data_IF_031843527051
#
_entry.id   IF_031843527051
#
_cell.length_a   1.000
_cell.length_b   1.000
_cell.length_c   1.000
_cell.angle_alpha   90.00
_cell.angle_beta   90.00
_cell.angle_gamma   90.00
#
_symmetry.space_group_name_H-M   'P 1'
#
loop_
_entity.id
_entity.type
_entity.pdbx_description
1 polymer ?
#
# COMPACT_ATOMS: atom_id res chain seq x y z
N UNK A 1 14.35 0.85 47.41
CA UNK A 1 14.42 0.14 45.87
C UNK A 1 12.39 -0.42 45.67
N UNK A 2 12.04 -0.04 46.94
CA UNK A 2 10.40 -0.09 46.38
C UNK A 2 9.68 1.15 46.10
N UNK A 3 10.22 2.23 45.88
CA UNK A 3 9.89 3.40 44.86
C UNK A 3 10.38 3.56 43.53
N UNK A 4 11.74 2.69 43.37
CA UNK A 4 12.15 2.26 42.00
C UNK A 4 11.11 1.74 41.07
N UNK A 5 10.48 0.28 42.10
CA UNK A 5 10.12 -1.02 41.63
C UNK A 5 8.53 0.16 41.33
N UNK A 6 7.63 0.60 41.84
CA UNK A 6 6.72 1.26 41.49
C UNK A 6 6.93 2.09 40.48
N UNK A 7 8.28 3.12 40.34
CA UNK A 7 8.15 3.97 39.09
C UNK A 7 8.11 2.76 37.58
N UNK A 8 9.27 1.65 37.58
CA UNK A 8 8.49 1.14 36.35
C UNK A 8 7.81 0.19 36.23
N UNK A 9 6.44 -0.31 37.35
CA UNK A 9 5.33 -0.04 37.16
C UNK A 9 4.45 0.28 36.42
N UNK A 10 4.67 1.91 36.88
CA UNK A 10 3.83 2.71 36.36
C UNK A 10 4.67 2.95 34.59
N UNK A 11 5.84 3.25 34.42
CA UNK A 11 5.85 3.65 33.12
C UNK A 11 5.40 2.33 32.76
N UNK A 12 5.67 0.98 32.70
CA UNK A 12 4.89 0.32 31.66
C UNK A 12 3.71 0.33 31.33
N UNK A 13 2.64 0.75 32.77
CA UNK A 13 1.25 0.50 32.75
C UNK A 13 1.40 2.05 31.98
N UNK A 14 1.79 3.16 32.11
CA UNK A 14 1.59 4.57 30.94
C UNK A 14 2.29 3.86 29.48
N UNK A 15 3.08 3.18 29.49
CA UNK A 15 3.68 2.83 27.91
C UNK A 15 2.11 1.64 27.22
N UNK A 16 1.89 0.71 27.90
CA UNK A 16 0.76 0.01 27.57
C UNK A 16 -0.81 1.04 27.34
N UNK A 17 -0.55 1.61 28.19
CA UNK A 17 -2.37 2.39 27.94
C UNK A 17 -1.93 3.56 26.34
N UNK A 18 -0.40 4.38 26.20
CA UNK A 18 -0.55 5.13 25.32
C UNK A 18 -0.48 4.19 24.04
N UNK A 19 -0.16 3.06 23.78
CA UNK A 19 -0.11 1.81 22.92
C UNK A 19 -1.71 1.58 22.48
N UNK A 20 -2.27 1.14 23.30
CA UNK A 20 -3.60 1.02 23.10
C UNK A 20 -4.04 2.17 22.55
N UNK A 21 -4.23 3.31 23.08
CA UNK A 21 -5.00 4.63 22.83
C UNK A 21 -4.46 5.17 21.28
N UNK A 22 -3.23 5.11 21.01
CA UNK A 22 -2.53 5.14 20.39
C UNK A 22 -3.31 4.44 18.56
N UNK A 23 -3.43 2.80 19.14
CA UNK A 23 -3.53 2.15 18.30
C UNK A 23 -5.22 2.30 17.52
N UNK A 24 -6.27 2.54 18.80
CA UNK A 24 -7.31 2.32 18.65
C UNK A 24 -7.49 3.65 17.38
N UNK A 25 -6.93 5.21 17.59
CA UNK A 25 -7.39 6.08 16.89
C UNK A 25 -6.23 6.07 15.68
N UNK A 26 -5.60 5.76 15.16
CA UNK A 26 -4.76 5.18 14.04
C UNK A 26 -5.64 4.50 12.57
N UNK A 27 -5.89 5.26 11.42
CA UNK A 27 -6.52 5.15 10.29
C UNK A 27 -5.34 4.33 9.54
N UNK A 28 -5.74 3.02 9.07
CA UNK A 28 -4.65 2.19 8.17
C UNK A 28 -4.29 2.68 7.67
N UNK A 29 -3.39 2.83 6.50
CA UNK A 29 -3.14 3.21 5.25
C UNK A 29 -4.02 3.11 4.40
N UNK A 30 -4.02 1.96 4.31
CA UNK A 30 -5.17 1.36 3.19
C UNK A 30 -6.55 1.68 2.95
N UNK A 31 -6.76 1.94 4.14
CA UNK A 31 -8.29 2.96 4.63
C UNK A 31 -7.83 4.45 4.54
N UNK A 32 -6.99 5.28 5.02
CA UNK A 32 -6.93 6.03 4.43
C UNK A 32 -6.48 6.55 3.05
N UNK A 33 -6.06 6.13 2.46
CA UNK A 33 -5.21 6.57 0.78
C UNK A 33 -6.09 5.76 -0.29
N UNK A 34 -7.28 4.83 0.28
CA UNK A 34 -8.18 4.00 -0.35
C UNK A 34 -8.65 5.64 -1.71
N UNK A 35 -7.67 5.85 -2.64
CA UNK A 35 -8.54 6.83 -3.86
C UNK A 35 -8.90 5.53 -4.75
N UNK A 36 -10.17 6.14 -5.19
CA UNK A 36 -11.02 5.66 -6.42
C UNK A 36 -9.61 4.93 -7.46
N UNK A 37 -8.78 4.90 -7.39
CA UNK A 37 -7.67 5.36 -8.25
C UNK A 37 -7.48 3.65 -9.38
N UNK A 38 -7.28 2.95 -8.65
CA UNK A 38 -6.96 1.61 -9.30
C UNK A 38 -7.59 0.39 -8.56
N UNK A 39 -8.91 0.09 -9.26
CA UNK A 39 -9.35 -0.91 -8.92
C UNK A 39 -8.64 -1.77 -9.37
N UNK A 40 -7.67 -2.52 -9.19
CA UNK A 40 -7.09 -3.81 -9.73
C UNK A 40 -7.40 -5.10 -9.13
N UNK A 41 -8.74 -4.93 -10.77
CA UNK A 41 -9.82 -5.76 -10.56
C UNK A 41 -8.89 -7.42 -11.29
N UNK A 42 -7.88 -6.87 -11.82
CA UNK A 42 -6.78 -8.13 -12.73
C UNK A 42 -5.62 -7.76 -12.50
N UNK A 43 -4.90 -8.37 -10.84
CA UNK A 43 -3.49 -7.95 -11.08
C UNK A 43 -2.72 -8.58 -12.05
N UNK A 44 -1.38 -7.83 -12.66
CA UNK A 44 -1.07 -8.21 -14.00
C UNK A 44 -1.04 -7.59 -15.11
N UNK A 45 -1.98 -6.94 -15.40
CA UNK A 45 -2.36 -5.93 -16.73
C UNK A 45 -2.97 -4.64 -15.98
N UNK A 46 -2.58 -4.08 -15.12
CA UNK A 46 -3.15 -3.22 -14.66
C UNK A 46 -2.17 -1.77 -15.12
N UNK A 47 -0.88 -1.98 -15.35
CA UNK A 47 0.20 -1.40 -15.52
C UNK A 47 0.37 -1.40 -16.93
N UNK A 48 -0.49 -2.45 -17.74
CA UNK A 48 0.62 -2.09 -19.30
C UNK A 48 -0.70 -3.20 -20.18
N UNK A 49 -0.40 -2.71 -21.44
CA UNK A 49 -1.58 -3.48 -21.55
C UNK A 49 -1.96 -4.75 -22.50
N UNK A 50 -2.95 -5.61 -22.56
CA UNK A 50 -3.30 -6.94 -22.83
C UNK A 50 -2.11 -7.53 -23.62
N UNK A 51 -1.23 -6.74 -24.44
CA UNK A 51 -0.20 -7.72 -25.27
C UNK A 51 1.34 -7.27 -24.32
N UNK A 52 1.34 -6.92 -23.75
CA UNK A 52 2.58 -6.53 -22.50
C UNK A 52 3.34 -7.72 -22.63
N UNK A 53 4.48 -8.05 -23.10
CA UNK A 53 5.47 -9.50 -22.98
C UNK A 53 6.27 -9.45 -21.72
N UNK A 54 6.54 -8.09 -21.18
CA UNK A 54 7.36 -8.22 -20.09
C UNK A 54 8.93 -7.96 -20.71
N UNK A 55 8.77 -8.65 -21.85
CA UNK A 55 10.21 -8.40 -22.70
C UNK A 55 10.77 -7.09 -23.44
N UNK A 56 11.74 -6.10 -22.68
CA UNK A 56 11.98 -4.46 -23.54
C UNK A 56 12.97 -4.90 -24.48
N UNK A 57 13.63 -5.98 -24.51
CA UNK A 57 14.02 -6.58 -25.97
C UNK A 57 13.72 -6.52 -27.52
N UNK A 58 12.58 -6.86 -26.95
CA UNK A 58 11.58 -7.11 -28.49
C UNK A 58 10.67 -5.62 -29.13
N UNK A 59 10.61 -4.78 -30.23
CA UNK A 59 10.00 -4.39 -30.47
C UNK A 59 8.83 -4.60 -30.81
N UNK A 60 7.53 -3.79 -29.73
CA UNK A 60 6.13 -4.00 -29.71
C UNK A 60 5.90 -4.59 -31.00
N UNK A 61 6.02 -6.26 -31.26
CA UNK A 61 4.93 -6.71 -32.53
C UNK A 61 3.37 -6.76 -32.32
N UNK A 62 3.27 -5.47 -32.10
CA UNK A 62 1.55 -5.38 -31.81
C UNK A 62 0.86 -4.30 -32.22
N UNK A 63 1.43 -3.18 -32.78
CA UNK A 63 0.83 -1.58 -33.48
C UNK A 63 0.35 -2.27 -34.72
N UNK A 64 -0.87 -2.26 -34.82
CA UNK A 64 -1.36 -2.32 -35.81
C UNK A 64 -1.27 -0.95 -36.08
N UNK A 65 -0.77 -0.56 -37.43
CA UNK A 65 -0.81 1.52 -38.25
C UNK A 65 -2.23 1.29 -38.59
N UNK A 66 -3.11 1.53 -37.64
CA UNK A 66 -4.54 1.93 -38.19
C UNK A 66 -4.57 3.26 -38.86
N UNK A 67 -4.99 3.55 -39.66
CA UNK A 67 -5.17 4.77 -40.93
C UNK A 67 -4.18 6.14 -40.87
N UNK A 68 -3.40 5.96 -41.71
CA UNK A 68 -3.76 6.83 -42.78
C UNK A 68 -4.56 6.34 -44.00
N UNK A 69 -5.87 6.81 -44.08
CA UNK A 69 -6.29 7.90 -44.08
C UNK A 69 -6.34 8.41 -46.00
N UNK A 70 -7.29 7.35 -46.75
CA UNK A 70 -7.28 7.72 -48.14
C UNK A 70 -9.13 7.42 -48.11
#
# INVERSE_FOLDING_TARGET
>A
MKAFAVAVIMAVALAAGAAFVLTSNQKYAYEAFATSGARVSNPGTNLVGPHWTGNVTEPAAGLKTEAAGS
#
